data_IF_457174971969
#
_entry.id   IF_457174971969
#
_cell.length_a   1.000
_cell.length_b   1.000
_cell.length_c   1.000
_cell.angle_alpha   90.00
_cell.angle_beta   90.00
_cell.angle_gamma   90.00
#
_symmetry.space_group_name_H-M   'P 1'
#
loop_
_entity.id
_entity.type
_entity.pdbx_description
1 polymer ?
#
# COMPACT_ATOMS: atom_id res chain seq x y z
N UNK A 1 -15.71 -50.54 28.34
CA UNK A 1 -16.29 -49.48 28.98
C UNK A 1 -14.99 -47.90 28.36
N UNK A 2 -16.02 -47.50 28.12
CA UNK A 2 -15.41 -46.42 27.09
C UNK A 2 -14.66 -45.39 27.57
N UNK A 3 -13.85 -44.94 26.73
CA UNK A 3 -12.61 -43.35 27.75
C UNK A 3 -13.73 -42.68 27.21
N UNK A 4 -13.75 -41.53 27.57
CA UNK A 4 -13.90 -40.43 26.80
C UNK A 4 -13.41 -39.74 26.15
N UNK A 5 -14.32 -39.50 24.84
CA UNK A 5 -13.10 -38.47 23.50
C UNK A 5 -13.20 -36.92 23.90
N UNK A 6 -11.88 -37.09 23.52
CA UNK A 6 -11.20 -35.44 23.90
C UNK A 6 -11.89 -34.53 23.14
N UNK A 7 -12.39 -33.52 23.94
CA UNK A 7 -12.90 -32.22 23.77
C UNK A 7 -12.21 -31.06 23.28
N UNK A 8 -12.06 -30.75 21.78
CA UNK A 8 -11.23 -29.78 21.30
C UNK A 8 -11.44 -28.89 21.96
N UNK A 9 -10.31 -28.02 22.10
CA UNK A 9 -10.43 -26.44 22.49
C UNK A 9 -9.91 -26.23 20.98
N UNK A 10 -10.97 -25.62 20.27
CA UNK A 10 -11.04 -24.45 19.58
C UNK A 10 -11.25 -23.25 20.10
N UNK A 11 -10.18 -22.56 19.92
CA UNK A 11 -10.22 -21.48 20.82
C UNK A 11 -9.47 -20.26 19.73
N UNK A 12 -10.25 -19.59 19.39
CA UNK A 12 -10.47 -18.61 18.46
C UNK A 12 -9.09 -17.89 18.15
N UNK A 13 -9.19 -17.93 16.41
CA UNK A 13 -8.35 -17.36 15.49
C UNK A 13 -9.61 -16.26 15.60
N UNK A 14 -9.06 -15.22 16.08
CA UNK A 14 -9.25 -13.87 15.82
C UNK A 14 -9.77 -13.44 14.51
N UNK A 15 -10.75 -13.57 13.79
CA UNK A 15 -10.99 -13.20 12.61
C UNK A 15 -11.16 -11.53 12.28
N UNK A 16 -9.48 -11.16 12.12
CA UNK A 16 -9.06 -10.01 11.83
C UNK A 16 -10.12 -9.74 10.73
N UNK A 17 -10.81 -8.51 10.79
CA UNK A 17 -11.96 -7.56 10.09
C UNK A 17 -11.27 -7.59 8.93
N UNK A 18 -12.29 -8.52 7.99
CA UNK A 18 -11.36 -8.24 6.84
C UNK A 18 -11.85 -6.49 5.96
N UNK A 19 -11.01 -5.62 6.10
CA UNK A 19 -11.41 -4.60 5.49
C UNK A 19 -11.79 -4.65 4.02
N UNK A 20 -12.51 -4.41 3.61
CA UNK A 20 -13.44 -4.36 2.54
C UNK A 20 -12.23 -3.98 0.82
N UNK A 21 -12.29 -4.86 0.45
CA UNK A 21 -11.44 -4.49 -0.77
C UNK A 21 -12.02 -3.21 -1.67
N UNK A 22 -12.75 -2.44 -1.65
CA UNK A 22 -13.47 -1.07 -1.73
C UNK A 22 -12.69 -0.25 -1.33
N UNK A 23 -12.58 -0.07 -0.07
CA UNK A 23 -11.75 0.77 0.81
C UNK A 23 -9.83 0.63 0.59
N UNK A 24 -9.28 -0.34 0.10
CA UNK A 24 -8.28 -0.34 0.21
C UNK A 24 -7.81 0.26 -1.39
N UNK A 25 -8.65 -0.43 -2.34
CA UNK A 25 -8.79 0.42 -3.44
C UNK A 25 -8.94 1.94 -3.53
N UNK A 26 -9.17 2.49 -2.82
CA UNK A 26 -9.82 3.67 -2.61
C UNK A 26 -8.10 4.33 -1.73
N UNK A 27 -7.75 3.97 -0.72
CA UNK A 27 -6.65 4.10 -0.25
C UNK A 27 -5.25 4.18 -1.47
N UNK A 28 -5.33 3.10 -1.97
CA UNK A 28 -4.16 2.92 -3.08
C UNK A 28 -4.31 4.50 -4.20
N UNK A 29 -5.59 4.77 -4.68
CA UNK A 29 -5.72 5.83 -5.24
C UNK A 29 -5.01 7.57 -4.66
N UNK A 30 -5.92 7.18 -3.36
CA UNK A 30 -5.05 8.33 -2.33
C UNK A 30 -3.89 8.35 -2.50
N UNK A 31 -3.06 7.38 -2.07
CA UNK A 31 -1.36 6.98 -1.80
C UNK A 31 -0.53 7.78 -3.29
N UNK A 32 -1.39 7.39 -4.43
CA UNK A 32 -0.77 7.69 -5.69
C UNK A 32 -0.97 9.38 -5.56
N UNK A 33 -1.86 9.73 -5.43
CA UNK A 33 -2.26 11.47 -5.25
C UNK A 33 -1.27 11.79 -4.29
N UNK A 34 -1.31 11.58 -3.26
CA UNK A 34 -0.44 11.68 -1.99
C UNK A 34 0.91 11.65 -2.16
N UNK A 35 1.07 11.18 -3.00
CA UNK A 35 3.42 10.42 -3.87
C UNK A 35 3.18 11.64 -4.55
N UNK A 36 2.30 12.02 -5.44
CA UNK A 36 2.77 13.17 -6.54
C UNK A 36 2.87 14.26 -5.84
N UNK A 37 1.77 14.36 -4.56
CA UNK A 37 2.04 15.55 -4.00
C UNK A 37 3.21 16.08 -3.27
N UNK A 38 3.73 14.76 -2.85
CA UNK A 38 5.34 14.40 -1.99
C UNK A 38 6.41 14.86 -3.24
N UNK A 39 6.27 14.22 -4.24
CA UNK A 39 7.00 14.83 -5.35
C UNK A 39 7.46 16.07 -5.51
N UNK A 40 6.47 16.57 -5.72
CA UNK A 40 6.22 18.01 -6.41
C UNK A 40 6.35 19.17 -5.27
N UNK A 41 6.07 18.86 -4.18
CA UNK A 41 5.90 19.68 -2.93
C UNK A 41 6.94 19.97 -1.81
N UNK A 42 7.63 18.39 -1.92
CA UNK A 42 8.68 17.93 -0.80
C UNK A 42 8.16 17.57 0.25
N UNK A 43 6.52 18.35 0.80
CA UNK A 43 5.80 17.88 1.82
C UNK A 43 5.73 16.64 2.60
N UNK A 44 5.35 16.56 4.34
CA UNK A 44 6.26 15.37 4.93
C UNK A 44 5.11 14.44 4.60
N UNK A 45 4.95 13.08 4.69
CA UNK A 45 4.23 12.32 4.64
C UNK A 45 2.56 12.48 5.66
N UNK A 46 3.80 12.73 6.87
CA UNK A 46 2.56 13.00 8.05
C UNK A 46 1.51 14.28 7.96
N UNK A 47 2.56 15.49 6.94
CA UNK A 47 1.28 16.20 7.06
C UNK A 47 0.48 16.23 5.66
N UNK A 48 0.87 15.40 4.33
CA UNK A 48 -0.03 15.12 3.55
C UNK A 48 -1.27 14.47 4.12
N UNK A 49 -1.03 13.35 4.82
CA UNK A 49 -1.84 12.39 5.62
C UNK A 49 -3.22 13.15 6.03
N UNK A 50 -2.72 13.98 7.35
CA UNK A 50 -3.48 15.06 8.00
C UNK A 50 -4.28 15.44 7.09
N UNK A 51 -3.84 16.37 5.93
CA UNK A 51 -4.42 17.14 5.15
C UNK A 51 -5.40 16.36 4.30
N UNK A 52 -5.11 15.02 3.75
CA UNK A 52 -5.86 14.22 2.75
C UNK A 52 -7.29 13.47 3.73
N UNK A 53 -7.03 13.00 5.28
CA UNK A 53 -7.70 12.78 6.43
C UNK A 53 -9.28 13.82 6.49
N UNK A 54 -8.88 15.21 6.33
CA UNK A 54 -9.11 16.09 6.31
C UNK A 54 -10.67 16.45 5.28
N UNK A 55 -9.99 16.25 3.56
CA UNK A 55 -10.53 16.32 2.94
C UNK A 55 -11.68 15.13 2.35
N UNK A 56 -11.40 13.64 2.77
CA UNK A 56 -11.42 12.86 2.71
C UNK A 56 -12.36 11.99 3.64
N UNK A 57 -13.75 12.06 3.46
CA UNK A 57 -14.88 11.72 4.64
C UNK A 57 -15.66 10.45 4.54
N UNK A 58 -14.69 9.74 4.03
CA UNK A 58 -15.57 8.63 3.45
C UNK A 58 -14.92 7.29 4.07
N UNK A 59 -15.21 5.64 3.91
CA UNK A 59 -14.78 4.59 3.83
C UNK A 59 -13.47 4.52 3.28
N UNK A 60 -12.15 4.87 3.90
CA UNK A 60 -11.04 4.57 3.49
C UNK A 60 -10.21 3.70 4.84
N UNK A 61 -9.22 2.99 4.05
CA UNK A 61 -8.65 1.71 4.79
C UNK A 61 -7.03 2.99 4.65
N UNK A 62 -7.29 3.46 6.24
CA UNK A 62 -6.13 4.50 6.36
C UNK A 62 -5.27 4.20 7.04
N UNK A 63 -5.68 3.32 7.78
CA UNK A 63 -3.80 2.21 8.73
C UNK A 63 -2.91 1.78 7.11
N UNK A 64 -3.98 1.21 5.82
CA UNK A 64 -3.10 0.92 5.03
C UNK A 64 -2.49 2.45 4.05
N UNK A 65 -3.20 3.37 4.14
CA UNK A 65 -2.79 4.61 3.69
C UNK A 65 -1.13 5.40 4.51
N UNK A 66 -1.27 5.38 5.58
CA UNK A 66 -0.14 5.80 6.45
C UNK A 66 0.88 4.71 6.01
N UNK A 67 0.78 3.48 6.27
CA UNK A 67 1.75 2.84 6.25
C UNK A 67 2.50 2.44 4.74
N UNK A 68 1.77 2.49 3.72
CA UNK A 68 2.20 2.62 2.30
C UNK A 68 2.96 3.69 2.24
N UNK A 69 2.63 5.29 2.19
CA UNK A 69 2.95 6.30 1.97
C UNK A 69 4.31 6.60 2.73
N UNK A 70 3.78 6.43 3.91
CA UNK A 70 5.13 6.59 5.26
C UNK A 70 6.40 5.30 4.52
N UNK A 71 5.78 4.43 4.40
CA UNK A 71 7.02 2.80 3.87
C UNK A 71 7.53 3.66 2.92
N UNK A 72 6.99 4.38 1.47
CA UNK A 72 7.84 4.25 0.25
C UNK A 72 8.95 5.53 0.16
N UNK A 73 8.85 6.60 0.84
CA UNK A 73 9.73 7.69 1.41
C UNK A 73 10.64 7.52 2.24
N UNK A 74 10.44 6.16 3.21
CA UNK A 74 11.67 6.00 4.04
C UNK A 74 12.42 4.96 3.59
N UNK A 75 11.71 3.61 2.68
CA UNK A 75 12.38 2.96 1.81
C UNK A 75 13.08 3.49 0.00
N UNK A 76 12.68 4.96 0.20
CA UNK A 76 13.20 5.14 -1.03
C UNK A 76 14.01 4.68 -2.08
N UNK A 77 15.39 4.53 -1.41
CA UNK A 77 16.57 4.13 -2.43
C UNK A 77 16.34 2.69 -2.63
N UNK A 78 15.84 1.71 -1.19
CA UNK A 78 15.82 0.71 -1.42
C UNK A 78 14.89 -0.03 -3.06
N UNK A 79 13.75 0.83 -3.13
CA UNK A 79 12.40 0.66 -4.28
C UNK A 79 13.07 1.35 -5.58
N UNK A 80 13.88 2.43 -5.25
CA UNK A 80 14.77 2.89 -6.76
C UNK A 80 15.68 1.53 -6.95
N UNK A 81 16.16 1.03 -6.18
CA UNK A 81 17.67 -0.31 -6.66
C UNK A 81 16.70 -1.34 -7.53
N UNK A 82 15.57 -1.42 -6.60
CA UNK A 82 14.48 -2.51 -7.41
C UNK A 82 14.05 -2.34 -8.99
N UNK A 83 13.53 -0.99 -9.09
CA UNK A 83 12.95 -0.44 -10.01
C UNK A 83 14.21 0.34 -11.28
N UNK A 84 15.72 0.70 -11.11
CA UNK A 84 16.20 1.58 -11.71
C UNK A 84 16.72 0.02 -12.69
N UNK A 85 17.02 -0.82 -12.55
CA UNK A 85 17.48 -2.06 -13.39
C UNK A 85 16.99 -2.35 -14.73
N UNK A 86 15.19 -1.93 -14.39
CA UNK A 86 13.97 -2.63 -15.34
C UNK A 86 13.53 -1.41 -16.09
N UNK A 87 14.14 -0.34 -15.74
CA UNK A 87 13.76 0.87 -16.73
C UNK A 87 14.69 0.86 -17.80
N UNK A 88 14.13 1.39 -18.98
CA UNK A 88 15.18 1.98 -20.25
C UNK A 88 16.16 3.44 -20.65
N UNK A 89 15.25 4.23 -19.16
CA UNK A 89 15.09 5.53 -19.11
C UNK A 89 15.69 5.68 -17.89
N UNK A 90 16.49 6.79 -17.36
CA UNK A 90 16.30 7.01 -15.77
C UNK A 90 15.38 7.21 -15.19
N UNK A 91 15.18 7.73 -13.46
CA UNK A 91 14.34 7.49 -13.34
C UNK A 91 13.41 8.42 -12.90
N UNK A 92 14.17 9.51 -12.95
CA UNK A 92 14.08 11.28 -12.79
C UNK A 92 13.80 11.29 -14.88
N UNK A 93 13.14 10.91 -15.57
CA UNK A 93 12.67 10.90 -16.73
C UNK A 93 11.45 10.35 -16.70
N UNK A 94 11.08 9.65 -15.49
CA UNK A 94 9.41 9.01 -15.53
C UNK A 94 8.89 10.89 -14.89
N UNK A 95 7.30 10.45 -15.37
CA UNK A 95 6.62 11.54 -15.24
C UNK A 95 6.13 11.18 -13.71
N UNK A 96 5.89 11.99 -12.57
CA UNK A 96 5.60 12.35 -11.02
C UNK A 96 4.57 10.91 -11.06
N UNK A 97 3.19 10.77 -11.69
CA UNK A 97 2.07 9.75 -11.83
C UNK A 97 3.06 8.83 -11.95
N UNK A 98 3.44 8.23 -13.12
CA UNK A 98 4.30 7.20 -13.22
C UNK A 98 4.98 6.65 -12.12
N UNK A 99 5.98 7.69 -11.71
CA UNK A 99 7.20 7.29 -10.34
C UNK A 99 5.56 7.17 -9.37
N UNK A 100 5.20 7.30 -8.88
CA UNK A 100 4.11 7.12 -7.70
C UNK A 100 3.46 5.89 -7.84
N UNK A 101 2.80 5.58 -9.17
CA UNK A 101 2.54 4.11 -9.41
C UNK A 101 3.71 3.34 -9.23
N UNK A 102 4.34 3.58 -9.59
CA UNK A 102 5.53 2.08 -9.73
C UNK A 102 6.13 1.71 -8.12
N UNK A 103 6.29 3.20 -7.44
CA UNK A 103 6.83 3.06 -5.48
C UNK A 103 5.28 2.50 -5.18
N UNK A 104 4.22 2.67 -5.27
CA UNK A 104 3.25 2.16 -4.87
C UNK A 104 3.50 0.18 -5.41
N UNK A 105 3.42 0.17 -6.15
CA UNK A 105 3.56 -1.25 -7.01
C UNK A 105 4.97 -2.11 -6.82
N UNK A 106 5.88 -1.38 -6.03
CA UNK A 106 6.80 -1.88 -6.07
C UNK A 106 7.23 -2.26 -4.38
N UNK A 107 6.64 -1.25 -3.69
CA UNK A 107 6.56 -1.31 -2.26
C UNK A 107 5.25 -2.62 -1.91
N UNK A 108 4.26 -2.77 -2.17
CA UNK A 108 3.29 -3.93 -2.42
C UNK A 108 4.29 -5.02 -2.36
N UNK A 109 5.35 -5.33 -3.63
CA UNK A 109 5.67 -6.35 -3.75
C UNK A 109 6.70 -6.65 -2.90
N UNK A 110 7.93 -6.04 -2.40
CA UNK A 110 8.75 -6.13 -1.85
C UNK A 110 8.43 -6.09 -0.23
N UNK A 111 6.87 -5.85 0.64
CA UNK A 111 6.40 -5.43 1.57
C UNK A 111 5.69 -6.29 1.77
N UNK A 112 3.88 -6.23 1.03
CA UNK A 112 3.02 -6.84 1.06
C UNK A 112 2.73 -8.03 0.57
N UNK A 113 3.58 -8.96 0.97
CA UNK A 113 3.61 -10.60 0.69
C UNK A 113 1.85 -11.43 1.14
N UNK A 114 1.33 -10.69 1.95
CA UNK A 114 -0.46 -10.39 2.40
C UNK A 114 -1.26 -10.72 0.49
N UNK A 115 -0.01 -9.67 0.03
CA UNK A 115 -1.33 -8.97 -1.65
C UNK A 115 -1.02 -9.96 -2.26
N UNK A 116 -1.64 -11.10 -3.22
CA UNK A 116 -1.59 -11.56 -4.28
C UNK A 116 -0.90 -10.72 -4.92
N UNK A 117 0.33 -11.26 -5.94
CA UNK A 117 0.93 -10.16 -7.29
C UNK A 117 0.79 -9.58 -8.33
N UNK A 118 -0.38 -11.03 -8.45
CA UNK A 118 -1.39 -10.54 -9.79
C UNK A 118 -2.43 -9.42 -9.10
N UNK A 119 -3.14 -9.28 -8.31
CA UNK A 119 -3.86 -8.27 -7.88
C UNK A 119 -3.01 -7.16 -7.49
N UNK A 120 -1.70 -6.95 -7.26
CA UNK A 120 -0.80 -5.83 -7.40
C UNK A 120 -0.64 -5.14 -8.64
N UNK A 121 0.19 -6.12 -9.98
CA UNK A 121 -0.27 -5.57 -11.16
C UNK A 121 -1.47 -5.38 -11.86
N UNK A 122 -2.71 -5.85 -11.52
CA UNK A 122 -3.77 -5.49 -11.79
C UNK A 122 -4.76 -3.94 -11.12
N UNK A 123 -4.42 -4.04 -10.09
CA UNK A 123 -4.37 -2.20 -9.26
C UNK A 123 -3.60 -1.43 -9.75
N UNK A 124 -2.41 -1.37 -9.87
CA UNK A 124 -1.10 -0.72 -10.45
C UNK A 124 -1.74 -0.08 -12.01
N UNK A 125 -2.28 -1.35 -12.83
CA UNK A 125 -2.56 -1.30 -14.09
C UNK A 125 -4.03 0.12 -14.11
N UNK A 126 -4.93 -0.17 -13.64
CA UNK A 126 -6.24 0.23 -13.14
C UNK A 126 -6.25 1.92 -12.23
N UNK A 127 -5.06 2.14 -11.81
CA UNK A 127 -4.92 3.40 -11.26
C UNK A 127 -4.40 4.93 -12.70
#
# INVERSE_FOLDING_TARGET
MTAPISQAAAGAFAAKSRIPIAQRRKARRLVVQAMYQHLLSGSTPGAIEEEFREEHTGKVDWEYFTEILGGIVSQRAELDAHIEPLLDRKASALDPIEQAVLYLGTYEFANRIDVPYRVVINECIEL
#
